data_IF_169930397241
#
_entry.id   IF_169930397241
#
_cell.length_a   1.000
_cell.length_b   1.000
_cell.length_c   1.000
_cell.angle_alpha   90.00
_cell.angle_beta   90.00
_cell.angle_gamma   90.00
#
_symmetry.space_group_name_H-M   'P 1'
#
loop_
_entity.id
_entity.type
_entity.pdbx_description
1 polymer ?
#
# COMPACT_ATOMS: atom_id res chain seq x y z
N UNK A 1 9.08 -5.75 2.75
CA UNK A 1 9.15 -7.30 1.43
C UNK A 1 9.74 -8.47 2.28
N UNK A 2 10.41 -8.47 3.44
CA UNK A 2 10.87 -9.78 4.44
C UNK A 2 9.79 -10.12 4.92
N UNK A 3 8.58 -9.77 5.36
CA UNK A 3 7.30 -10.09 5.52
C UNK A 3 6.12 -10.42 4.74
N UNK A 4 6.09 -9.53 3.49
CA UNK A 4 5.32 -9.97 2.37
C UNK A 4 5.89 -11.40 2.01
N UNK A 5 6.79 -11.41 1.71
CA UNK A 5 7.73 -13.09 1.59
C UNK A 5 7.02 -14.02 2.70
N UNK A 6 7.20 -13.92 3.75
CA UNK A 6 7.32 -14.75 4.44
C UNK A 6 6.05 -15.07 4.83
N UNK A 7 4.72 -14.21 4.76
CA UNK A 7 2.69 -13.71 4.46
C UNK A 7 2.69 -14.85 3.21
N UNK A 8 3.35 -14.83 2.46
CA UNK A 8 2.95 -15.45 1.05
C UNK A 8 4.12 -16.90 0.68
N UNK A 9 4.82 -17.44 1.67
CA UNK A 9 5.26 -18.42 1.70
C UNK A 9 4.00 -19.50 2.55
N UNK A 10 4.12 -18.84 4.00
CA UNK A 10 2.84 -19.21 4.73
C UNK A 10 1.90 -19.59 4.22
N UNK A 11 1.42 -19.05 3.42
CA UNK A 11 -0.41 -19.63 3.19
C UNK A 11 0.04 -20.26 2.09
N UNK A 12 0.98 -20.47 1.43
CA UNK A 12 1.26 -22.20 0.30
C UNK A 12 1.50 -21.47 -0.89
N UNK A 13 1.92 -19.97 -1.20
CA UNK A 13 1.85 -19.46 -2.35
C UNK A 13 3.58 -19.27 -2.77
N UNK A 14 3.84 -18.97 -3.89
CA UNK A 14 5.54 -18.68 -4.05
C UNK A 14 5.73 -16.87 -4.09
N UNK A 15 6.37 -16.60 -3.52
CA UNK A 15 6.91 -15.50 -3.94
C UNK A 15 8.06 -14.64 -4.50
N UNK A 16 7.54 -13.85 -5.34
CA UNK A 16 8.45 -13.36 -6.07
C UNK A 16 8.37 -11.96 -5.61
N UNK A 17 9.93 -11.21 -6.31
CA UNK A 17 10.27 -9.80 -5.86
C UNK A 17 10.89 -8.85 -6.64
N UNK A 18 9.97 -7.65 -6.16
CA UNK A 18 11.09 -6.47 -7.07
C UNK A 18 11.36 -5.33 -6.08
N UNK A 19 12.76 -4.94 -6.13
CA UNK A 19 13.16 -4.17 -5.27
C UNK A 19 13.18 -2.99 -5.22
N UNK A 20 12.23 -1.72 -4.87
CA UNK A 20 12.26 -0.52 -5.05
C UNK A 20 13.36 0.40 -4.39
N UNK A 21 13.30 -0.24 -3.03
CA UNK A 21 14.37 0.30 -2.33
C UNK A 21 15.01 -0.29 -1.60
N UNK A 22 16.37 0.09 -0.90
CA UNK A 22 16.89 -0.91 0.27
C UNK A 22 16.81 0.36 1.74
N UNK A 23 16.49 -0.50 2.68
CA UNK A 23 16.16 0.52 3.44
C UNK A 23 17.30 0.15 5.08
N UNK A 24 17.84 1.03 5.48
CA UNK A 24 18.74 0.57 6.14
C UNK A 24 17.85 1.02 7.55
N UNK A 25 17.54 -0.27 8.58
CA UNK A 25 16.39 -0.24 9.20
C UNK A 25 16.36 -1.03 10.11
N UNK A 26 16.28 -1.09 11.69
CA UNK A 26 16.22 -2.27 12.71
C UNK A 26 14.05 -2.13 13.16
N UNK A 27 14.19 -2.59 14.27
CA UNK A 27 12.99 -2.43 14.92
C UNK A 27 12.59 -1.43 15.70
N UNK A 28 13.53 -0.15 15.91
CA UNK A 28 13.76 0.97 16.10
C UNK A 28 13.36 2.23 15.20
N UNK A 29 13.37 2.00 14.28
CA UNK A 29 13.03 3.28 13.12
C UNK A 29 13.94 2.75 11.93
N UNK A 30 13.96 3.50 10.56
CA UNK A 30 15.03 3.45 9.50
C UNK A 30 15.43 4.73 9.60
N UNK A 31 16.94 4.42 9.36
CA UNK A 31 18.69 5.29 9.09
C UNK A 31 18.08 5.85 7.60
N UNK A 32 18.18 4.83 6.82
CA UNK A 32 18.31 5.91 5.43
C UNK A 32 18.01 4.76 4.38
N UNK A 33 17.59 5.28 3.59
CA UNK A 33 16.94 4.45 2.60
C UNK A 33 17.88 5.02 1.32
N UNK A 34 18.06 4.02 0.51
CA UNK A 34 19.00 3.78 -0.91
C UNK A 34 17.55 3.60 -2.21
N UNK A 35 18.11 4.49 -2.92
CA UNK A 35 16.72 4.41 -4.07
C UNK A 35 17.30 3.31 -5.10
N UNK A 36 16.85 2.14 -5.42
CA UNK A 36 16.88 1.79 -6.67
C UNK A 36 16.31 2.69 -7.89
N UNK A 37 17.47 2.57 -8.91
CA UNK A 37 17.04 3.42 -10.47
C UNK A 37 15.93 2.36 -10.86
N UNK A 38 14.79 3.88 -11.20
CA UNK A 38 13.47 3.64 -11.50
C UNK A 38 13.65 2.39 -12.53
N UNK A 39 14.84 2.54 -13.90
CA UNK A 39 14.48 1.61 -14.76
C UNK A 39 14.89 0.02 -14.65
N UNK A 40 15.68 0.11 -13.67
CA UNK A 40 16.21 -1.56 -13.15
C UNK A 40 15.10 -2.14 -12.01
N UNK A 41 14.18 -1.22 -11.06
CA UNK A 41 12.91 -1.50 -11.34
C UNK A 41 11.79 -2.23 -12.11
N UNK A 42 11.70 -1.30 -13.34
CA UNK A 42 11.03 -1.75 -14.49
C UNK A 42 11.41 -3.31 -15.11
N UNK A 43 12.62 -3.41 -15.13
CA UNK A 43 13.43 -4.30 -16.03
C UNK A 43 13.02 -5.21 -14.57
N UNK A 44 13.56 -5.16 -13.62
CA UNK A 44 13.00 -6.40 -12.16
C UNK A 44 11.27 -6.94 -12.48
N UNK A 45 10.72 -6.03 -12.53
CA UNK A 45 9.49 -6.73 -12.96
C UNK A 45 8.90 -7.25 -14.27
N UNK A 46 9.43 -6.85 -15.00
CA UNK A 46 8.94 -7.09 -16.38
C UNK A 46 9.84 -8.85 -16.33
N UNK A 47 11.18 -8.93 -16.22
CA UNK A 47 11.66 -9.95 -16.55
C UNK A 47 11.14 -11.43 -15.43
N UNK A 48 11.21 -10.69 -14.40
CA UNK A 48 10.61 -12.03 -13.34
C UNK A 48 9.11 -12.18 -13.70
N UNK A 49 8.16 -11.40 -14.59
CA UNK A 49 7.10 -11.50 -14.51
C UNK A 49 7.01 -12.42 -15.82
N UNK A 50 8.02 -12.06 -16.96
CA UNK A 50 7.81 -13.00 -18.04
C UNK A 50 8.46 -14.82 -17.92
N UNK A 51 8.83 -14.62 -17.19
CA UNK A 51 9.29 -16.01 -16.17
C UNK A 51 8.69 -16.50 -15.66
N UNK A 52 7.58 -16.48 -14.89
CA UNK A 52 6.46 -16.34 -14.12
C UNK A 52 6.17 -15.52 -13.68
N UNK A 53 4.38 -15.79 -14.71
CA UNK A 53 3.37 -14.87 -14.37
C UNK A 53 2.64 -15.02 -13.26
N UNK A 54 2.87 -13.44 -12.42
CA UNK A 54 2.21 -13.98 -11.31
C UNK A 54 0.49 -13.87 -11.66
N UNK A 55 0.11 -14.51 -10.38
CA UNK A 55 -1.59 -14.36 -10.28
C UNK A 55 -1.81 -13.02 -9.72
N UNK A 56 -1.48 -12.58 -8.37
CA UNK A 56 -1.01 -11.46 -7.83
C UNK A 56 -0.03 -10.33 -7.92
N UNK A 57 -0.14 -9.42 -7.74
CA UNK A 57 0.91 -8.00 -6.79
C UNK A 57 0.33 -7.74 -6.15
N UNK A 58 0.98 -7.67 -5.26
CA UNK A 58 1.00 -6.57 -3.75
C UNK A 58 2.28 -5.19 -4.06
N UNK A 59 1.87 -4.59 -3.40
CA UNK A 59 2.66 -3.04 -3.74
C UNK A 59 2.70 -2.48 -2.64
N UNK A 60 4.28 -2.17 -2.13
CA UNK A 60 4.57 -1.58 -0.74
C UNK A 60 4.76 -0.30 -1.38
N UNK A 61 6.02 0.33 -0.21
CA UNK A 61 6.99 1.35 -0.47
C UNK A 61 7.28 1.64 -1.84
N UNK A 62 6.97 2.69 -2.22
CA UNK A 62 7.42 3.38 -3.59
C UNK A 62 7.76 4.90 -3.42
N UNK A 63 9.10 5.58 -2.71
CA UNK A 63 9.75 6.22 -2.59
C UNK A 63 9.63 7.63 -3.15
N UNK A 64 9.35 7.89 -4.42
CA UNK A 64 9.25 8.90 -5.67
C UNK A 64 8.50 8.49 -6.54
N UNK A 65 7.90 9.70 -7.15
CA UNK A 65 7.36 9.96 -8.30
C UNK A 65 8.14 9.29 -9.72
N UNK A 66 8.97 9.46 -9.72
CA UNK A 66 9.90 8.39 -10.83
C UNK A 66 9.64 7.07 -10.99
N UNK A 67 9.60 6.19 -9.97
CA UNK A 67 10.05 5.01 -9.10
C UNK A 67 8.48 4.32 -9.79
N UNK A 68 7.33 5.69 -8.96
CA UNK A 68 5.58 5.15 -9.30
C UNK A 68 5.43 4.92 -10.71
N UNK A 69 5.88 6.26 -11.41
CA UNK A 69 5.59 6.04 -12.84
C UNK A 69 6.17 4.48 -13.60
N UNK A 70 7.80 4.01 -13.28
CA UNK A 70 8.41 2.95 -13.61
C UNK A 70 7.28 1.29 -13.39
N UNK A 71 6.74 1.53 -12.02
CA UNK A 71 5.68 0.61 -11.55
C UNK A 71 4.32 0.45 -12.55
N UNK A 72 3.71 1.96 -12.54
CA UNK A 72 3.04 1.78 -14.02
C UNK A 72 3.08 1.83 -14.83
N UNK A 73 4.14 1.66 -15.40
CA UNK A 73 4.66 1.34 -17.05
C UNK A 73 4.66 -0.21 -17.06
N UNK A 74 5.47 -1.05 -15.72
CA UNK A 74 5.64 -2.71 -15.59
C UNK A 74 4.20 -2.87 -15.79
N UNK A 75 3.27 -1.89 -14.74
CA UNK A 75 1.48 -2.95 -15.20
C UNK A 75 1.09 -2.51 -16.22
N UNK A 76 0.89 -1.99 -16.61
CA UNK A 76 0.90 -1.74 -18.48
C UNK A 76 1.11 -2.68 -19.27
N UNK A 77 2.61 -3.48 -18.71
CA UNK A 77 3.44 -4.62 -20.02
C UNK A 77 2.61 -5.58 -19.43
N UNK A 78 2.64 -5.98 -18.43
CA UNK A 78 2.51 -7.24 -17.71
C UNK A 78 0.88 -7.89 -17.44
N UNK A 79 0.06 -6.82 -17.77
CA UNK A 79 -1.55 -7.31 -17.57
C UNK A 79 -2.31 -7.72 -16.30
N UNK A 80 -1.98 -7.67 -15.38
CA UNK A 80 -2.51 -8.45 -14.25
C UNK A 80 -3.25 -7.35 -13.22
N UNK A 81 -4.42 -8.30 -13.50
CA UNK A 81 -5.08 -7.53 -12.57
C UNK A 81 -6.05 -6.95 -11.27
N UNK A 82 -5.32 -8.58 -10.34
CA UNK A 82 -5.25 -8.41 -9.25
C UNK A 82 -4.01 -8.13 -8.34
N UNK A 83 -4.09 -6.51 -8.39
CA UNK A 83 -3.37 -5.11 -7.76
C UNK A 83 -3.19 -5.03 -6.13
N UNK A 84 -3.01 -5.22 -5.37
CA UNK A 84 -3.34 -4.81 -3.63
C UNK A 84 -1.78 -3.49 -3.80
N UNK A 85 -2.59 -2.51 -3.30
CA UNK A 85 -1.50 -1.38 -2.93
C UNK A 85 -1.58 -1.10 -1.35
N UNK A 86 -0.74 -0.99 -1.45
CA UNK A 86 -0.50 -0.61 0.73
C UNK A 86 0.56 0.32 0.38
N UNK A 87 -0.07 2.05 0.66
CA UNK A 87 0.32 3.05 0.34
C UNK A 87 1.26 3.47 1.35
N UNK A 88 2.09 3.09 1.75
CA UNK A 88 3.23 3.11 2.64
C UNK A 88 3.96 4.01 2.43
N UNK A 89 3.59 5.26 3.20
CA UNK A 89 4.06 6.79 3.26
C UNK A 89 4.65 7.28 4.33
N UNK A 90 4.56 6.57 5.81
CA UNK A 90 5.70 6.94 6.74
C UNK A 90 6.22 5.95 7.38
N UNK A 91 6.91 5.95 8.33
CA UNK A 91 7.52 4.58 8.50
C UNK A 91 7.34 4.59 10.29
N UNK A 92 6.94 3.80 11.46
CA UNK A 92 6.68 3.56 12.33
C UNK A 92 7.41 4.67 12.79
N UNK A 93 8.83 4.98 12.75
CA UNK A 93 9.33 5.91 13.53
C UNK A 93 9.29 7.07 13.00
N UNK A 94 7.72 7.80 12.39
CA UNK A 94 7.14 9.03 12.06
C UNK A 94 8.27 9.50 10.84
N UNK A 95 8.96 8.74 10.15
CA UNK A 95 10.23 9.28 8.74
C UNK A 95 9.41 9.09 7.71
N UNK A 96 9.39 10.47 7.25
CA UNK A 96 8.47 10.31 5.78
C UNK A 96 9.44 9.24 4.73
N UNK A 97 8.14 8.90 4.16
CA UNK A 97 8.99 7.79 2.85
C UNK A 97 8.81 8.24 1.98
N UNK A 98 7.84 8.86 1.32
CA UNK A 98 7.92 9.31 0.32
C UNK A 98 7.08 11.12 -0.04
N UNK A 99 6.97 11.45 -1.19
CA UNK A 99 7.55 12.90 -1.35
C UNK A 99 6.15 13.35 -2.11
N UNK A 100 5.90 14.42 -2.18
CA UNK A 100 4.17 15.66 -2.07
C UNK A 100 3.86 15.45 -3.77
N UNK A 101 5.33 14.84 -4.76
CA UNK A 101 5.22 14.76 -5.97
C UNK A 101 4.65 13.11 -6.09
N UNK A 102 5.68 12.31 -5.12
CA UNK A 102 4.88 11.21 -5.64
C UNK A 102 3.43 10.61 -4.94
N UNK A 103 3.36 11.36 -3.76
CA UNK A 103 1.62 11.13 -3.35
C UNK A 103 0.52 11.92 -4.54
N UNK A 104 0.93 12.84 -5.52
CA UNK A 104 -0.28 13.57 -6.55
C UNK A 104 -0.29 12.07 -7.20
N UNK A 105 1.20 11.50 -7.75
CA UNK A 105 0.86 10.25 -8.89
C UNK A 105 -0.10 9.38 -8.57
N UNK A 106 0.61 8.85 -6.60
CA UNK A 106 -0.33 7.83 -6.40
C UNK A 106 -1.69 7.88 -6.85
N UNK A 107 -2.34 9.16 -6.15
CA UNK A 107 -3.61 9.48 -6.17
C UNK A 107 -4.32 9.58 -7.38
N UNK A 108 -3.72 10.21 -8.32
CA UNK A 108 -4.25 10.52 -10.03
C UNK A 108 -4.17 9.13 -10.60
N UNK A 109 -2.94 8.58 -10.29
CA UNK A 109 -2.57 7.62 -11.76
C UNK A 109 -2.65 6.27 -11.13
N UNK A 110 -1.74 6.06 -10.14
CA UNK A 110 -2.11 4.22 -9.18
C UNK A 110 -3.09 3.73 -8.66
N UNK A 111 -3.85 4.62 -8.12
CA UNK A 111 -5.09 4.23 -7.47
C UNK A 111 -6.03 3.66 -8.20
N UNK A 112 -6.34 3.90 -9.40
CA UNK A 112 -7.18 3.58 -10.67
C UNK A 112 -6.52 2.41 -11.41
N UNK A 113 -5.57 1.51 -11.43
CA UNK A 113 -4.98 0.71 -11.70
C UNK A 113 -4.72 -0.51 -10.67
N UNK A 114 -5.18 -0.04 -9.96
CA UNK A 114 -5.14 -1.25 -8.83
C UNK A 114 -6.69 -2.43 -8.18
N UNK A 115 -6.24 -3.08 -7.81
CA UNK A 115 -8.03 -3.69 -7.29
C UNK A 115 -8.20 -3.48 -6.07
N UNK A 116 -7.40 -3.51 -4.79
CA UNK A 116 -7.39 -3.00 -3.83
C UNK A 116 -6.50 -1.68 -3.65
N UNK A 117 -6.94 -0.82 -2.75
CA UNK A 117 -6.10 -0.07 -1.92
C UNK A 117 -6.52 0.03 -0.14
N UNK A 118 -5.16 -0.26 0.57
CA UNK A 118 -5.30 -0.70 2.24
C UNK A 118 -4.94 0.23 3.00
N UNK A 119 -4.85 1.76 2.92
CA UNK A 119 -4.29 2.84 3.66
C UNK A 119 -4.97 2.48 5.54
N UNK A 120 -3.34 2.63 6.10
CA UNK A 120 -3.98 2.99 7.45
C UNK A 120 -4.21 4.47 7.73
N UNK A 121 -4.76 4.58 9.06
CA UNK A 121 -5.47 6.08 9.19
C UNK A 121 -4.81 7.28 8.67
N UNK A 122 -3.30 7.28 8.98
CA UNK A 122 -2.70 8.42 8.60
C UNK A 122 -2.25 8.50 7.28
N UNK A 123 -2.19 7.30 6.43
CA UNK A 123 -2.20 7.37 5.08
C UNK A 123 -3.54 7.66 4.11
N UNK A 124 -4.86 7.44 4.52
CA UNK A 124 -6.36 7.77 4.23
C UNK A 124 -6.27 8.99 4.84
N UNK A 125 -5.66 9.62 5.57
CA UNK A 125 -6.06 11.20 6.05
C UNK A 125 -4.81 12.11 4.89
N UNK A 126 -3.49 11.86 4.52
CA UNK A 126 -2.73 11.74 3.50
C UNK A 126 -3.59 12.01 2.11
N UNK A 127 -3.98 10.82 1.96
CA UNK A 127 -4.48 10.39 0.62
C UNK A 127 -6.11 11.41 0.44
N UNK A 128 -6.57 11.65 1.65
CA UNK A 128 -8.08 12.54 1.40
C UNK A 128 -8.20 13.81 1.89
N UNK A 129 -7.29 13.90 2.50
CA UNK A 129 -7.51 15.40 3.36
C UNK A 129 -8.33 15.97 4.28
N UNK A 130 -9.00 14.30 4.76
CA UNK A 130 -9.86 14.82 5.90
C UNK A 130 -8.71 14.31 6.78
N UNK A 131 -9.54 14.60 8.47
CA UNK A 131 -9.53 13.57 10.00
C UNK A 131 -9.95 12.97 10.42
N UNK A 132 -9.38 11.71 10.38
CA UNK A 132 -10.27 10.97 10.81
C UNK A 132 -10.12 10.56 12.04
N UNK A 133 -11.06 10.46 12.80
CA UNK A 133 -11.66 10.22 14.14
C UNK A 133 -12.81 8.96 14.80
N UNK A 134 -13.40 8.67 13.99
CA UNK A 134 -14.00 7.29 14.22
C UNK A 134 -14.47 6.52 12.77
N UNK A 135 -14.93 5.61 13.01
CA UNK A 135 -15.30 4.29 11.63
C UNK A 135 -16.42 5.01 10.89
N UNK A 136 -16.80 5.97 11.08
CA UNK A 136 -17.82 6.69 9.75
C UNK A 136 -16.38 7.85 8.98
N UNK A 137 -15.54 8.41 10.01
CA UNK A 137 -14.64 8.95 9.25
C UNK A 137 -14.31 7.93 7.79
N UNK A 138 -13.78 6.74 8.53
CA UNK A 138 -12.86 5.49 7.52
C UNK A 138 -13.68 5.73 6.49
N UNK A 139 -15.34 5.23 6.68
CA UNK A 139 -16.09 5.31 5.51
C UNK A 139 -16.06 6.79 4.31
N UNK A 140 -16.34 7.53 5.45
CA UNK A 140 -16.19 8.97 4.33
C UNK A 140 -14.82 9.18 3.67
N UNK A 141 -13.70 8.52 4.25
CA UNK A 141 -12.44 8.77 3.50
C UNK A 141 -12.37 7.85 2.16
N UNK A 142 -12.97 6.77 2.49
CA UNK A 142 -12.84 5.15 1.65
C UNK A 142 -13.85 5.52 0.40
N UNK A 143 -15.08 6.36 0.51
CA UNK A 143 -15.90 6.54 -0.52
C UNK A 143 -15.59 8.17 -0.98
N UNK A 144 -14.48 9.43 -0.79
CA UNK A 144 -13.26 10.02 -1.18
C UNK A 144 -12.63 9.15 -2.60
N UNK A 145 -11.83 7.94 -1.82
CA UNK A 145 -11.32 7.34 -3.37
C UNK A 145 -11.51 6.51 -3.89
N UNK A 146 -12.86 5.86 -3.71
CA UNK A 146 -13.53 5.72 -4.74
C UNK A 146 -14.11 6.87 -5.83
N UNK A 147 -14.79 8.07 -4.90
CA UNK A 147 -14.40 8.91 -6.33
C UNK A 147 -13.48 9.63 -7.45
N UNK A 148 -12.53 9.00 -6.59
CA UNK A 148 -11.21 9.39 -7.36
C UNK A 148 -10.86 8.21 -8.24
N UNK A 149 -11.78 7.38 -8.10
CA UNK A 149 -11.39 6.34 -9.09
C UNK A 149 -10.77 4.76 -8.58
N UNK A 150 -10.67 4.63 -6.92
CA UNK A 150 -10.61 3.64 -6.49
C UNK A 150 -11.36 2.21 -6.48
N UNK A 151 -11.21 0.89 -6.87
CA UNK A 151 -11.98 0.29 -7.06
C UNK A 151 -12.66 -0.66 -5.66
N UNK A 152 -11.70 -1.02 -4.73
CA UNK A 152 -11.81 -1.63 -3.13
C UNK A 152 -11.11 -0.79 -2.41
N UNK A 153 -11.47 -0.34 -1.30
CA UNK A 153 -10.61 0.28 -0.48
C UNK A 153 -10.73 -0.91 1.16
N UNK A 154 -9.64 -1.08 1.82
CA UNK A 154 -9.60 -1.54 2.75
C UNK A 154 -8.67 -0.17 4.16
N UNK A 155 -9.38 0.25 4.92
CA UNK A 155 -9.17 0.98 5.59
C UNK A 155 -8.40 0.06 6.93
N UNK A 156 -7.44 0.63 7.51
CA UNK A 156 -6.81 -0.18 8.47
C UNK A 156 -7.28 0.83 10.01
N UNK A 157 -7.83 0.51 10.96
CA UNK A 157 -8.41 0.96 11.66
C UNK A 157 -7.53 0.80 13.04
N UNK A 158 -6.51 0.78 13.06
CA UNK A 158 -5.70 0.02 14.62
C UNK A 158 -5.01 1.65 15.09
N UNK A 159 -5.27 2.59 14.30
CA UNK A 159 -4.81 3.95 14.80
C UNK A 159 -5.88 4.68 15.81
N UNK A 160 -7.00 4.02 15.38
CA UNK A 160 -7.81 4.60 16.74
C UNK A 160 -7.71 4.13 18.11
N UNK A 161 -7.79 5.44 19.21
CA UNK A 161 -7.83 4.62 20.15
C UNK A 161 -9.34 4.45 20.90
N UNK A 162 -9.08 3.28 21.12
CA UNK A 162 -10.48 2.44 20.97
C UNK A 162 -10.07 0.77 21.62
N UNK A 163 -11.00 0.09 22.51
CA UNK A 163 -10.58 -0.97 23.05
C UNK A 163 -10.39 -2.23 22.08
N UNK A 164 -11.44 -1.79 20.53
CA UNK A 164 -11.16 -2.94 19.66
C UNK A 164 -10.86 -1.95 18.27
N UNK A 165 -10.22 -2.80 17.19
CA UNK A 165 -9.26 -2.81 16.02
C UNK A 165 -10.81 -2.73 14.92
N UNK A 166 -11.33 -1.51 13.98
CA UNK A 166 -12.15 -1.90 13.54
C UNK A 166 -11.72 -1.40 12.26
N UNK A 167 -11.33 -2.02 11.04
CA UNK A 167 -10.77 -2.54 9.80
C UNK A 167 -12.84 -2.49 9.13
N UNK A 168 -12.66 -1.34 7.88
CA UNK A 168 -13.11 -1.25 6.90
C UNK A 168 -13.17 -1.03 5.84
N UNK A 169 -13.44 -2.17 4.93
CA UNK A 169 -13.79 -2.42 3.58
C UNK A 169 -15.10 -1.65 2.88
N UNK A 170 -14.70 -0.99 1.44
CA UNK A 170 -15.84 0.06 1.14
C UNK A 170 -15.38 -0.92 -0.38
N UNK A 171 -16.76 -0.47 -1.03
CA UNK A 171 -16.87 -0.76 -2.58
C UNK A 171 -17.96 0.11 -3.13
N UNK A 172 -18.38 -0.17 -4.48
CA UNK A 172 -19.34 0.66 -5.09
C UNK A 172 -20.62 0.10 -4.52
N UNK A 173 -20.67 -1.50 -4.29
CA UNK A 173 -21.88 -2.33 -3.58
C UNK A 173 -21.76 -2.46 -2.43
N UNK A 174 -21.34 -2.00 -1.69
CA UNK A 174 -20.99 -2.82 -0.15
C UNK A 174 -20.77 -2.42 0.54
N UNK A 175 -20.10 -1.91 2.20
CA UNK A 175 -19.69 -1.39 3.32
C UNK A 175 -19.85 -2.34 4.17
N UNK A 176 -18.06 -3.05 4.40
CA UNK A 176 -18.11 -3.90 5.68
C UNK A 176 -17.16 -3.34 6.90
N UNK A 177 -17.75 -3.46 8.17
CA UNK A 177 -16.72 -3.58 9.45
C UNK A 177 -16.38 -4.35 9.66
N UNK A 178 -15.08 -4.73 10.05
CA UNK A 178 -14.65 -5.72 11.00
C UNK A 178 -13.93 -5.23 12.15
N UNK A 179 -14.42 -6.21 13.27
CA UNK A 179 -14.47 -5.88 14.32
C UNK A 179 -13.51 -6.82 15.10
N UNK A 180 -12.46 -6.70 15.98
CA UNK A 180 -11.20 -7.35 16.13
C UNK A 180 -10.75 -6.79 17.38
N UNK A 181 -9.94 -7.81 18.76
CA UNK A 181 -9.79 -7.59 19.96
C UNK A 181 -8.66 -6.49 19.54
N UNK A 182 -8.13 -5.41 20.51
CA UNK A 182 -7.14 -4.68 20.28
C UNK A 182 -6.03 -5.57 20.83
N UNK A 183 -4.91 -6.22 20.49
CA UNK A 183 -3.81 -6.89 20.99
C UNK A 183 -2.84 -5.80 21.77
N UNK A 184 -2.42 -5.43 22.60
CA UNK A 184 -1.32 -5.15 23.11
C UNK A 184 0.00 -5.40 23.47
N UNK A 185 0.78 -4.90 22.53
CA UNK A 185 2.05 -5.48 22.09
C UNK A 185 3.25 -4.08 22.25
N UNK A 186 4.37 -4.66 23.36
CA UNK A 186 5.57 -3.64 23.51
C UNK A 186 6.21 -3.72 21.74
N UNK A 187 6.07 -4.01 21.24
CA UNK A 187 6.82 -3.98 19.76
C UNK A 187 5.97 -3.10 18.65
#
# INVERSE_FOLDING_TARGET
>A
IQADIKTVTALGSYAMTAITAITIQNTTGVKSIVPIHPNNILKQIIFTCKDIRPDAIKIGMLHSSKVINSVINALNTIKISKIVLDPVMVAKSGTKLIDNKAINILKNKLIKKVSLITPNIPEAEILTNIKIKSTDDMIYAANILLNKGAKNIFVKGGHLNASFVQDVFVNKNEIMIFKNKKITTKN
#
